data_IF_100455762993
#
_entry.id   IF_100455762993
#
_cell.length_a   1.000
_cell.length_b   1.000
_cell.length_c   1.000
_cell.angle_alpha   90.00
_cell.angle_beta   90.00
_cell.angle_gamma   90.00
#
_symmetry.space_group_name_H-M   'P 1'
#
loop_
_entity.id
_entity.type
_entity.pdbx_description
1 polymer ?
#
# COMPACT_ATOMS: atom_id res chain seq x y z
N UNK A 1 -3.94 17.03 -5.41
CA UNK A 1 -4.67 17.53 -6.67
C UNK A 1 -6.74 17.86 -6.92
N UNK A 2 -6.96 19.05 -7.30
CA UNK A 2 -8.59 19.02 -7.30
C UNK A 2 -8.99 17.88 -9.02
N UNK A 3 -9.60 17.02 -8.73
CA UNK A 3 -9.82 16.42 -9.78
C UNK A 3 -11.31 17.59 -10.80
N UNK A 4 -11.15 17.99 -12.05
CA UNK A 4 -11.99 19.24 -12.55
C UNK A 4 -13.77 18.59 -12.54
N UNK A 5 -14.18 19.20 -12.24
CA UNK A 5 -15.89 19.34 -12.27
C UNK A 5 -16.08 19.28 -13.55
N UNK A 6 -16.26 17.82 -14.47
CA UNK A 6 -16.82 18.00 -15.84
C UNK A 6 -15.80 16.94 -16.55
N UNK A 7 -16.44 17.11 -18.34
CA UNK A 7 -15.55 16.05 -18.98
C UNK A 7 -14.69 16.50 -20.04
N UNK A 8 -13.80 17.81 -19.12
CA UNK A 8 -12.74 18.21 -19.72
C UNK A 8 -11.72 17.68 -19.67
N UNK A 9 -11.43 16.62 -18.50
CA UNK A 9 -10.56 15.65 -17.92
C UNK A 9 -10.55 14.80 -19.48
N UNK A 10 -11.73 14.25 -19.88
CA UNK A 10 -11.54 13.13 -21.07
C UNK A 10 -11.24 13.56 -22.36
N UNK A 11 -11.80 14.41 -22.75
CA UNK A 11 -11.21 15.84 -23.93
C UNK A 11 -9.56 15.92 -23.74
N UNK A 12 -8.94 16.36 -22.44
CA UNK A 12 -7.39 16.48 -22.49
C UNK A 12 -6.76 14.90 -22.65
N UNK A 13 -7.03 13.68 -22.49
CA UNK A 13 -6.98 12.31 -22.59
C UNK A 13 -7.00 12.09 -24.02
N UNK A 14 -7.35 12.48 -25.10
CA UNK A 14 -7.75 12.00 -26.46
C UNK A 14 -6.83 12.73 -27.20
N UNK A 15 -6.46 13.53 -26.78
CA UNK A 15 -5.29 14.77 -27.91
C UNK A 15 -3.72 14.62 -27.45
N UNK A 16 -3.50 13.97 -26.20
CA UNK A 16 -2.28 14.14 -25.74
C UNK A 16 -1.81 13.26 -25.56
N UNK A 17 -0.86 12.17 -25.26
CA UNK A 17 -0.28 11.20 -25.19
C UNK A 17 -0.43 11.34 -23.32
N UNK A 18 -1.42 10.78 -22.67
CA UNK A 18 -1.43 10.64 -21.45
C UNK A 18 -0.10 9.56 -20.52
N UNK A 19 0.77 10.51 -20.20
CA UNK A 19 1.78 9.30 -19.59
C UNK A 19 1.40 8.30 -18.69
N UNK A 20 0.18 8.27 -17.84
CA UNK A 20 -0.68 7.13 -17.44
C UNK A 20 -1.31 6.81 -18.02
N UNK A 21 -1.04 5.07 -17.74
CA UNK A 21 -1.82 3.87 -18.54
C UNK A 21 -2.63 3.58 -17.10
N UNK A 22 -3.94 2.67 -17.18
CA UNK A 22 -4.83 2.33 -16.56
C UNK A 22 -4.56 0.72 -16.85
N UNK A 23 -5.23 0.15 -15.60
CA UNK A 23 -4.40 -1.09 -15.32
C UNK A 23 -5.38 -1.93 -16.10
N UNK A 24 -6.72 -1.45 -16.74
CA UNK A 24 -7.38 -1.80 -17.65
C UNK A 24 -6.73 -2.44 -19.42
N UNK A 25 -5.82 -0.83 -19.30
CA UNK A 25 -5.22 -0.66 -20.53
C UNK A 25 -3.89 -1.49 -20.38
N UNK A 26 -3.16 -1.94 -19.46
CA UNK A 26 -2.03 -2.70 -19.03
C UNK A 26 -2.56 -4.25 -19.62
N UNK A 27 -3.71 -4.53 -18.90
CA UNK A 27 -4.15 -6.01 -19.33
C UNK A 27 -4.81 -6.04 -20.41
N UNK A 28 -4.37 -5.50 -21.63
CA UNK A 28 -5.65 -5.55 -22.97
C UNK A 28 -4.43 -6.83 -24.04
N UNK A 29 -4.77 -7.68 -24.39
CA UNK A 29 -4.02 -8.55 -25.27
C UNK A 29 -5.03 -7.95 -27.09
N UNK A 30 -4.16 -7.17 -27.76
CA UNK A 30 -4.59 -6.81 -28.85
C UNK A 30 -4.64 -5.16 -29.32
N UNK A 31 -5.18 -4.80 -30.18
CA UNK A 31 -4.85 -3.67 -30.96
C UNK A 31 -6.38 -2.82 -30.71
N UNK A 32 -7.28 -3.66 -30.32
CA UNK A 32 -8.66 -2.47 -30.48
C UNK A 32 -8.71 -1.00 -29.66
N UNK A 33 -9.63 -0.49 -29.50
CA UNK A 33 -9.92 1.15 -28.68
C UNK A 33 -10.45 0.55 -26.99
N UNK A 34 -9.97 1.23 -25.97
CA UNK A 34 -10.81 0.87 -24.91
C UNK A 34 -12.26 0.67 -24.79
N UNK A 35 -12.95 -0.34 -24.13
CA UNK A 35 -14.53 -0.30 -23.28
C UNK A 35 -14.34 -0.77 -22.35
N UNK A 36 -13.87 -0.35 -20.24
CA UNK A 36 -14.41 0.83 -20.17
C UNK A 36 -13.80 1.93 -19.54
N UNK A 37 -14.23 2.92 -19.61
CA UNK A 37 -13.57 4.02 -18.60
C UNK A 37 -12.92 3.37 -16.82
N UNK A 38 -11.86 3.89 -16.51
CA UNK A 38 -11.46 4.10 -15.55
C UNK A 38 -12.30 4.03 -14.49
N UNK A 39 -12.56 2.81 -13.57
CA UNK A 39 -13.86 2.15 -12.64
C UNK A 39 -13.88 2.97 -10.93
N UNK A 40 -12.33 2.99 -11.25
CA UNK A 40 -11.60 3.50 -9.37
C UNK A 40 -10.17 4.45 -9.64
N UNK A 41 -10.21 5.53 -9.12
CA UNK A 41 -8.54 6.22 -8.85
C UNK A 41 -8.47 6.18 -7.61
N UNK A 42 -7.83 5.19 -7.43
CA UNK A 42 -7.22 4.93 -5.42
C UNK A 42 -6.10 6.31 -5.57
N UNK A 43 -6.67 7.62 -4.81
CA UNK A 43 -5.96 8.71 -5.08
C UNK A 43 -6.01 9.44 -3.17
N UNK A 44 -4.63 8.99 -2.84
CA UNK A 44 -3.96 9.74 -1.71
C UNK A 44 -3.73 10.72 -1.54
N UNK A 45 -5.23 11.89 -1.15
CA UNK A 45 -5.50 13.52 -1.24
C UNK A 45 -5.15 13.63 -0.19
N UNK A 46 -4.31 12.77 1.59
CA UNK A 46 -4.31 13.46 2.57
C UNK A 46 -3.28 14.26 2.64
N UNK A 47 -1.96 14.05 2.09
CA UNK A 47 -0.94 14.81 2.64
C UNK A 47 -0.10 14.47 1.52
N UNK A 48 -0.08 13.92 0.50
CA UNK A 48 0.74 13.47 -0.84
C UNK A 48 2.07 14.18 -0.99
N UNK A 49 3.36 13.75 -1.02
CA UNK A 49 4.38 14.41 -1.02
C UNK A 49 4.82 15.03 -2.44
N UNK A 50 4.68 16.10 -2.14
CA UNK A 50 5.01 17.01 -3.55
C UNK A 50 6.47 17.17 -3.70
N UNK A 51 6.94 16.29 -4.80
CA UNK A 51 8.14 16.32 -5.19
C UNK A 51 8.86 17.81 -5.38
N UNK A 52 8.57 19.11 -6.02
CA UNK A 52 8.96 20.08 -6.23
C UNK A 52 8.64 20.96 -5.53
N UNK A 53 8.25 20.64 -3.88
CA UNK A 53 8.11 21.72 -3.00
C UNK A 53 8.90 21.01 -1.23
N UNK A 54 9.96 21.61 -1.25
CA UNK A 54 10.48 21.30 0.67
C UNK A 54 9.24 21.57 1.58
N UNK A 55 9.10 20.72 1.64
CA UNK A 55 8.06 20.77 3.14
C UNK A 55 9.16 21.20 4.71
N UNK A 56 8.15 22.01 5.45
CA UNK A 56 8.84 22.22 6.86
C UNK A 56 8.95 21.18 7.47
N UNK A 57 9.83 21.05 8.93
CA UNK A 57 9.62 20.04 9.56
C UNK A 57 8.13 20.33 10.16
N UNK A 58 8.05 21.36 10.97
CA UNK A 58 7.00 22.06 11.90
C UNK A 58 5.41 21.72 11.70
N UNK A 59 5.18 21.07 10.59
CA UNK A 59 3.71 20.71 9.97
C UNK A 59 3.15 19.61 10.21
N UNK A 60 4.43 18.81 11.25
CA UNK A 60 3.37 17.44 12.09
C UNK A 60 2.69 17.90 12.82
N UNK A 61 2.47 18.87 13.40
CA UNK A 61 1.53 19.03 14.71
C UNK A 61 0.22 19.07 14.73
N UNK A 62 -0.17 19.61 12.64
CA UNK A 62 -1.23 19.79 11.99
C UNK A 62 -2.05 18.73 11.28
N UNK A 63 -1.56 17.69 11.57
CA UNK A 63 -2.01 16.43 10.17
C UNK A 63 -3.44 16.36 10.17
N UNK A 64 -4.33 16.80 9.18
CA UNK A 64 -5.28 16.32 8.14
C UNK A 64 -5.12 15.23 7.73
N UNK A 65 -6.29 13.95 8.46
CA UNK A 65 -5.83 12.53 7.74
C UNK A 65 -6.35 11.77 8.60
N UNK A 66 -7.24 10.32 7.98
CA UNK A 66 -7.46 9.48 9.05
C UNK A 66 -6.11 8.38 9.92
N UNK A 67 -6.21 8.78 11.06
CA UNK A 67 -5.10 8.40 11.81
C UNK A 67 -4.59 7.15 11.79
N UNK A 68 -5.41 5.84 11.35
CA UNK A 68 -5.30 4.05 10.70
C UNK A 68 -4.20 4.13 10.02
N UNK A 69 -3.99 4.90 8.70
CA UNK A 69 -3.85 4.69 7.92
C UNK A 69 -2.29 5.81 7.32
N UNK A 70 -2.10 6.73 8.36
CA UNK A 70 -0.67 7.45 8.37
C UNK A 70 0.32 6.35 8.49
N UNK A 71 1.63 6.59 7.38
CA UNK A 71 2.52 5.81 7.23
C UNK A 71 3.62 5.78 9.10
N UNK A 72 4.36 4.78 9.21
CA UNK A 72 4.73 4.51 10.27
C UNK A 72 6.00 5.69 11.03
N UNK A 73 6.72 5.74 10.20
CA UNK A 73 7.92 7.23 10.11
C UNK A 73 6.98 8.13 10.30
N UNK A 74 6.24 8.53 9.58
CA UNK A 74 5.27 9.37 9.77
C UNK A 74 4.45 9.31 11.36
N UNK A 75 3.74 8.72 11.51
CA UNK A 75 3.67 8.63 12.77
C UNK A 75 4.25 8.79 13.80
N UNK A 76 5.14 8.08 13.72
CA UNK A 76 6.64 8.86 15.39
C UNK A 76 6.98 10.28 14.98
N UNK A 77 6.78 10.81 13.50
CA UNK A 77 7.57 12.18 13.35
C UNK A 77 9.05 11.72 12.91
N UNK A 78 9.50 10.75 13.13
CA UNK A 78 10.97 10.33 12.55
C UNK A 78 11.52 9.34 12.03
N UNK A 79 12.49 9.08 11.38
CA UNK A 79 13.11 8.04 11.00
C UNK A 79 13.31 6.68 12.05
N UNK A 80 12.41 5.97 11.46
CA UNK A 80 12.69 4.13 12.34
C UNK A 80 14.20 3.31 12.20
N UNK A 81 13.82 2.98 13.63
CA UNK A 81 15.27 2.07 13.61
C UNK A 81 16.03 1.61 12.18
N UNK A 82 16.99 1.09 12.16
CA UNK A 82 17.41 0.72 10.70
C UNK A 82 17.55 -0.80 11.51
N UNK A 83 18.28 -1.22 12.66
CA UNK A 83 17.96 -2.58 12.85
C UNK A 83 16.58 -3.50 13.08
N UNK A 84 15.14 -2.35 13.28
CA UNK A 84 14.14 -3.05 13.67
C UNK A 84 13.55 -3.19 11.94
N UNK A 85 13.99 -1.94 11.12
CA UNK A 85 13.38 -2.07 9.77
C UNK A 85 14.52 -1.71 8.57
N UNK A 86 15.02 -3.05 9.06
CA UNK A 86 16.02 -2.91 7.54
C UNK A 86 15.39 -3.54 6.22
N UNK A 87 15.92 -3.13 5.16
CA UNK A 87 16.35 -3.16 4.18
C UNK A 87 16.54 -4.45 3.53
N UNK A 88 17.46 -5.05 4.74
CA UNK A 88 18.53 -6.79 3.88
C UNK A 88 17.29 -7.53 3.10
N UNK A 89 17.83 -7.98 2.31
CA UNK A 89 16.94 -8.98 1.58
C UNK A 89 15.43 -8.78 1.06
N UNK A 90 15.19 -7.53 1.13
CA UNK A 90 14.17 -7.18 0.47
C UNK A 90 14.26 -6.25 -1.18
N UNK A 91 13.83 -7.71 -1.69
CA UNK A 91 14.03 -7.20 -3.65
C UNK A 91 12.58 -6.60 -3.77
N UNK A 92 12.72 -6.34 -4.77
CA UNK A 92 11.42 -5.54 -5.61
C UNK A 92 10.47 -6.94 -6.56
N UNK A 93 9.46 -6.93 -5.97
CA UNK A 93 8.62 -8.16 -6.56
C UNK A 93 8.89 -8.70 -8.21
N UNK A 94 9.18 -9.63 -8.41
CA UNK A 94 10.25 -10.31 -9.67
C UNK A 94 9.02 -9.66 -10.96
N UNK A 95 9.12 -9.60 -11.90
CA UNK A 95 9.04 -9.06 -13.12
C UNK A 95 8.37 -10.42 -14.14
N UNK A 96 8.50 -11.83 -13.16
CA UNK A 96 8.74 -12.79 -14.01
C UNK A 96 7.24 -13.39 -13.98
N UNK A 97 6.14 -13.14 -13.43
CA UNK A 97 5.06 -13.56 -13.38
C UNK A 97 3.90 -11.89 -14.41
N UNK A 98 4.62 -11.01 -14.35
CA UNK A 98 3.78 -10.11 -14.93
C UNK A 98 4.91 -9.63 -16.68
N UNK A 99 5.84 -11.05 -16.70
CA UNK A 99 6.45 -10.64 -18.11
C UNK A 99 5.89 -9.82 -19.39
N UNK A 100 4.53 -10.61 -19.56
CA UNK A 100 3.94 -10.28 -20.83
C UNK A 100 3.53 -8.78 -20.71
N UNK A 101 3.73 -8.10 -19.17
CA UNK A 101 2.75 -6.41 -19.44
C UNK A 101 4.09 -5.64 -18.62
N UNK A 102 5.13 -6.29 -18.82
CA UNK A 102 6.73 -5.58 -18.48
C UNK A 102 6.84 -4.16 -19.54
N UNK A 103 6.28 -4.59 -20.81
CA UNK A 103 6.64 -3.63 -21.82
C UNK A 103 5.78 -2.50 -22.12
N UNK A 104 4.33 -2.42 -21.24
CA UNK A 104 3.53 -1.60 -21.11
C UNK A 104 3.04 -1.10 -19.07
N UNK A 105 4.56 -1.11 -18.71
CA UNK A 105 4.60 -0.49 -17.55
C UNK A 105 5.61 0.39 -18.05
N UNK A 106 6.10 1.75 -17.23
CA UNK A 106 7.16 3.07 -17.68
C UNK A 106 7.82 2.18 -16.74
N UNK A 107 8.63 0.88 -17.80
CA UNK A 107 10.15 0.07 -17.18
C UNK A 107 11.38 0.30 -17.16
N UNK A 108 11.73 1.66 -17.98
CA UNK A 108 12.80 2.26 -18.21
C UNK A 108 13.74 2.68 -16.66
N UNK A 109 13.12 2.72 -16.08
CA UNK A 109 13.69 3.12 -14.38
C UNK A 109 13.80 1.83 -13.44
N UNK A 110 12.97 0.50 -13.76
CA UNK A 110 13.04 -0.63 -13.20
C UNK A 110 13.59 -1.82 -13.19
N UNK A 111 14.02 -2.14 -14.85
CA UNK A 111 14.51 -3.08 -14.78
C UNK A 111 15.76 -3.84 -14.24
N UNK A 112 16.46 -2.93 -13.78
CA UNK A 112 17.39 -3.01 -12.82
C UNK A 112 16.81 -4.27 -11.74
N UNK A 113 16.86 -4.77 -11.50
CA UNK A 113 17.46 -5.38 -10.07
C UNK A 113 17.60 -4.90 -8.64
N UNK A 114 16.79 -4.23 -8.41
CA UNK A 114 17.66 -4.02 -6.94
C UNK A 114 18.61 -4.66 -6.33
N UNK A 115 19.86 -4.56 -6.51
CA UNK A 115 20.87 -5.01 -5.98
C UNK A 115 20.53 -4.54 -4.09
N UNK A 116 20.33 -5.77 -3.15
CA UNK A 116 20.26 -5.37 -2.25
C UNK A 116 21.11 -4.52 -1.39
N UNK A 117 21.02 -3.31 -1.17
CA UNK A 117 21.37 -2.37 -1.02
C UNK A 117 22.24 -2.78 0.49
N UNK A 118 23.53 -3.07 0.40
CA UNK A 118 24.49 -3.73 1.29
C UNK A 118 24.40 -2.53 2.63
N UNK A 119 24.54 -2.63 3.95
CA UNK A 119 23.79 -2.19 5.07
C UNK A 119 24.77 -0.86 5.21
N UNK A 120 25.86 -0.46 4.10
CA UNK A 120 26.61 0.99 4.34
C UNK A 120 25.76 1.93 3.68
N UNK A 121 25.11 2.62 3.54
CA UNK A 121 24.54 3.71 2.78
C UNK A 121 23.95 4.35 3.96
N UNK A 122 23.65 3.38 5.15
CA UNK A 122 22.74 4.58 6.31
C UNK A 122 23.45 5.40 6.71
N UNK A 123 22.86 6.92 6.29
CA UNK A 123 23.86 8.15 6.59
C UNK A 123 23.31 8.20 7.96
N UNK A 124 23.70 8.34 9.43
CA UNK A 124 23.54 8.80 10.46
C UNK A 124 23.08 9.68 11.09
N UNK A 125 22.75 10.52 10.23
CA UNK A 125 22.44 12.56 9.63
C UNK A 125 21.49 12.73 8.66
N UNK A 126 20.63 11.25 8.57
CA UNK A 126 19.34 11.70 7.68
C UNK A 126 18.07 12.45 8.27
N UNK A 127 17.53 13.21 8.33
CA UNK A 127 17.18 14.21 8.85
C UNK A 127 15.82 13.67 8.24
N UNK A 128 14.72 13.70 9.33
CA UNK A 128 13.07 13.09 8.94
C UNK A 128 12.79 14.16 7.92
N UNK A 129 12.06 13.34 6.56
CA UNK A 129 11.16 14.51 5.57
C UNK A 129 10.04 13.10 4.82
N UNK A 130 9.31 14.22 5.11
CA UNK A 130 8.00 13.20 4.15
C UNK A 130 8.63 12.88 3.07
N UNK A 131 8.49 11.62 2.07
CA UNK A 131 8.67 11.10 0.72
C UNK A 131 7.59 10.55 0.46
N UNK A 132 7.86 10.14 -1.09
CA UNK A 132 6.42 9.65 -1.69
C UNK A 132 6.12 8.00 -1.07
N UNK A 133 7.55 7.19 -0.52
CA UNK A 133 7.03 5.65 0.04
C UNK A 133 6.19 5.86 1.17
N UNK A 134 5.99 6.81 2.09
CA UNK A 134 5.23 7.06 3.43
C UNK A 134 3.59 6.71 2.61
N UNK A 135 3.50 7.86 1.31
CA UNK A 135 1.92 7.47 0.70
C UNK A 135 1.77 6.54 0.27
N UNK A 136 3.10 5.63 -0.40
CA UNK A 136 3.26 4.24 -0.90
C UNK A 136 2.44 3.35 0.62
N UNK A 137 3.19 3.53 1.67
CA UNK A 137 2.81 2.80 2.89
C UNK A 137 1.20 3.27 3.43
N UNK A 138 0.54 4.29 3.30
CA UNK A 138 -0.52 4.92 3.83
C UNK A 138 -1.50 4.21 2.63
N UNK A 139 -1.54 4.19 1.62
CA UNK A 139 -1.90 3.08 0.34
C UNK A 139 -2.48 1.77 1.03
N UNK A 140 -0.98 1.25 1.30
CA UNK A 140 -0.93 -0.08 1.43
C UNK A 140 -1.89 -0.30 2.88
N UNK A 141 -2.23 0.64 3.86
CA UNK A 141 -2.74 0.13 4.87
C UNK A 141 -4.25 0.29 5.04
N UNK A 142 -4.35 1.34 3.45
CA UNK A 142 -5.86 1.40 2.77
C UNK A 142 -6.29 0.16 2.48
N UNK A 143 -5.08 -1.08 1.47
CA UNK A 143 -5.95 -1.74 0.64
C UNK A 143 -6.11 -2.78 2.01
N UNK A 144 -5.19 -2.88 2.97
CA UNK A 144 -5.33 -4.02 4.40
C UNK A 144 -6.40 -3.64 4.68
N UNK A 145 -6.62 -2.60 5.30
CA UNK A 145 -8.02 -2.35 6.20
C UNK A 145 -9.24 -2.73 5.17
N UNK A 146 -9.21 -2.50 3.88
CA UNK A 146 -10.69 -2.49 3.46
C UNK A 146 -11.02 -3.81 2.89
N UNK A 147 -9.76 -4.82 2.33
CA UNK A 147 -9.67 -6.10 2.52
C UNK A 147 -10.17 -6.50 3.96
N UNK A 148 -9.24 -6.60 4.54
CA UNK A 148 -9.67 -7.20 6.19
C UNK A 148 -11.11 -6.70 6.69
N UNK A 149 -12.04 -6.09 6.25
CA UNK A 149 -13.53 -5.43 6.57
C UNK A 149 -14.24 -6.23 5.19
N UNK A 150 -13.62 -6.61 4.20
CA UNK A 150 -15.20 -6.88 3.03
C UNK A 150 -14.96 -8.46 3.24
N UNK A 151 -15.79 -9.01 2.51
CA UNK A 151 -16.28 -10.10 2.40
C UNK A 151 -17.08 -10.00 0.29
N UNK A 152 -16.85 -11.29 0.21
CA UNK A 152 -17.17 -11.72 -0.72
C UNK A 152 -18.48 -11.76 -1.55
N UNK A 153 -19.33 -10.84 -0.28
CA UNK A 153 -20.85 -10.77 -0.56
C UNK A 153 -21.50 -12.02 -0.47
N UNK A 154 -20.90 -12.74 0.17
CA UNK A 154 -21.90 -14.02 1.11
C UNK A 154 -22.09 -13.05 2.52
N UNK A 155 -23.41 -13.23 2.57
CA UNK A 155 -23.64 -12.58 3.72
C UNK A 155 -23.49 -13.54 5.18
N UNK A 156 -23.45 -14.78 4.92
CA UNK A 156 -22.98 -15.64 6.45
C UNK A 156 -21.65 -15.58 6.40
N UNK A 157 -21.67 -14.11 7.65
CA UNK A 157 -20.09 -13.98 8.57
C UNK A 157 -20.31 -15.19 9.49
N UNK A 158 -18.90 -15.77 9.55
CA UNK A 158 -18.25 -16.93 9.61
C UNK A 158 -17.98 -16.09 11.06
N UNK A 159 -17.35 -16.42 12.31
CA UNK A 159 -17.01 -16.32 13.48
C UNK A 159 -15.64 -15.68 13.55
N UNK A 160 -15.29 -14.61 14.34
CA UNK A 160 -14.42 -13.79 14.08
C UNK A 160 -13.22 -14.46 14.73
N UNK A 161 -12.27 -14.73 13.98
CA UNK A 161 -10.64 -15.09 14.55
C UNK A 161 -9.92 -13.84 15.60
N UNK A 162 -9.52 -14.41 16.33
CA UNK A 162 -8.66 -13.63 17.33
C UNK A 162 -7.74 -12.37 16.72
N UNK A 163 -7.31 -12.59 15.60
CA UNK A 163 -6.52 -12.04 15.23
C UNK A 163 -7.09 -10.70 14.32
N UNK A 164 -8.01 -11.36 13.69
CA UNK A 164 -8.82 -10.14 13.15
C UNK A 164 -9.39 -8.76 14.30
N UNK A 165 -9.74 -9.65 15.94
CA UNK A 165 -10.07 -8.97 16.71
C UNK A 165 -9.03 -8.01 17.22
N UNK A 166 -7.83 -8.37 16.97
CA UNK A 166 -6.80 -7.73 17.55
C UNK A 166 -6.09 -6.68 16.73
N UNK A 167 -6.33 -7.14 15.18
CA UNK A 167 -5.58 -6.10 14.10
C UNK A 167 -6.81 -4.68 14.16
N UNK A 168 -8.06 -5.18 14.18
CA UNK A 168 -9.39 -4.65 14.19
C UNK A 168 -9.31 -3.15 15.41
N UNK A 169 -9.19 -3.56 16.36
CA UNK A 169 -9.10 -2.98 17.26
C UNK A 169 -8.14 -2.38 17.05
N UNK A 170 -6.63 -2.61 16.93
CA UNK A 170 -5.53 -2.00 16.95
C UNK A 170 -5.56 -0.56 15.87
N UNK A 171 -6.09 -1.42 14.76
CA UNK A 171 -6.14 0.23 13.98
C UNK A 171 -7.19 0.76 14.03
N UNK A 172 -8.42 0.27 15.17
CA UNK A 172 -9.15 1.86 15.24
C UNK A 172 -8.54 2.54 16.38
N UNK A 173 -7.63 1.76 17.26
CA UNK A 173 -7.11 2.49 18.37
C UNK A 173 -5.84 3.48 17.52
N UNK A 174 -5.71 3.28 16.66
CA UNK A 174 -3.75 3.42 16.25
C UNK A 174 -4.35 5.13 15.95
N UNK A 175 -3.44 5.69 16.82
CA UNK A 175 -3.25 7.51 16.71
C UNK A 175 -1.69 7.57 17.20
N UNK A 176 -1.55 8.64 15.46
CA UNK A 176 0.09 9.12 15.67
C UNK A 176 0.53 9.91 17.14
N UNK A 177 1.69 9.64 17.27
CA UNK A 177 1.76 10.30 18.79
C UNK A 177 3.61 10.37 18.29
N UNK A 178 4.16 11.77 18.11
CA UNK A 178 5.91 11.87 18.17
C UNK A 178 6.42 11.28 19.35
N UNK A 179 7.49 10.35 18.72
CA UNK A 179 8.41 9.47 19.49
C UNK A 179 8.03 8.51 19.84
N UNK A 180 6.41 7.79 20.31
CA UNK A 180 5.61 6.36 20.48
C UNK A 180 5.84 5.55 19.49
N UNK A 181 6.28 4.28 19.54
CA UNK A 181 6.61 3.18 18.77
C UNK A 181 4.72 3.21 18.35
N UNK A 182 4.60 2.89 16.64
CA UNK A 182 3.24 2.67 16.36
C UNK A 182 3.26 1.18 16.70
N UNK A 183 1.94 1.04 17.12
CA UNK A 183 1.00 -0.06 17.61
C UNK A 183 0.97 -0.86 16.32
N UNK A 184 1.28 -0.61 15.23
CA UNK A 184 1.43 -1.88 14.01
C UNK A 184 2.41 -2.55 14.16
N UNK A 185 3.97 -2.02 14.57
CA UNK A 185 4.51 -2.94 14.64
C UNK A 185 5.00 -4.50 14.75
N UNK A 186 3.86 -4.63 15.88
CA UNK A 186 3.49 -6.30 16.43
C UNK A 186 2.95 -7.01 15.24
N UNK A 187 2.72 -6.29 14.15
CA UNK A 187 2.85 -6.96 12.72
C UNK A 187 3.69 -7.34 12.30
N UNK A 188 4.73 -7.04 12.18
CA UNK A 188 5.95 -7.11 11.64
C UNK A 188 6.69 -9.14 12.06
N UNK A 189 6.15 -9.27 13.01
CA UNK A 189 6.72 -10.65 13.29
C UNK A 189 5.58 -11.90 12.99
N UNK A 190 4.63 -11.59 12.25
CA UNK A 190 2.80 -12.34 12.19
C UNK A 190 4.19 -13.47 10.88
N UNK A 191 3.23 -14.62 11.26
CA UNK A 191 3.16 -15.61 10.10
C UNK A 191 2.25 -15.01 8.66
N UNK A 192 2.41 -16.49 8.04
CA UNK A 192 1.66 -16.39 6.61
C UNK A 192 0.63 -16.78 7.24
N UNK A 193 -0.23 -17.41 8.20
CA UNK A 193 -1.10 -17.93 8.57
C UNK A 193 -1.97 -17.18 9.33
N UNK A 194 -0.96 -15.46 10.09
CA UNK A 194 -1.96 -14.78 10.15
C UNK A 194 -2.50 -13.56 9.11
N UNK A 195 -1.97 -13.87 8.37
CA UNK A 195 -2.39 -12.92 6.53
C UNK A 195 -3.28 -13.60 6.69
N UNK A 196 -3.48 -15.06 6.44
CA UNK A 196 -4.66 -15.79 5.97
C UNK A 196 -5.83 -15.57 7.03
N UNK A 197 -5.49 -15.52 8.56
CA UNK A 197 -6.59 -15.64 8.98
C UNK A 197 -7.10 -14.27 9.64
N UNK A 198 -6.56 -13.16 9.22
CA UNK A 198 -6.88 -11.34 9.08
C UNK A 198 -7.99 -11.54 8.42
N UNK A 199 -7.92 -12.01 6.72
CA UNK A 199 -9.14 -11.95 6.11
C UNK A 199 -10.53 -12.69 6.19
N UNK A 200 -11.52 -12.41 5.15
CA UNK A 200 -12.43 -13.36 5.51
C UNK A 200 -12.23 -14.28 4.34
N UNK A 201 -12.64 -15.92 4.94
CA UNK A 201 -12.45 -17.08 4.06
C UNK A 201 -12.33 -17.10 3.07
N UNK A 202 -13.67 -16.22 1.99
CA UNK A 202 -13.39 -16.12 0.84
C UNK A 202 -12.40 -15.31 0.15
N UNK A 203 -11.98 -14.70 0.99
CA UNK A 203 -10.89 -13.64 0.79
C UNK A 203 -8.91 -14.33 0.91
N UNK A 204 -9.10 -15.28 1.39
CA UNK A 204 -7.74 -15.91 2.22
C UNK A 204 -7.02 -15.84 0.64
N UNK A 205 -6.83 -16.20 -0.13
CA UNK A 205 -6.21 -16.08 -1.69
C UNK A 205 -5.72 -14.77 -1.83
N UNK A 206 -6.08 -13.32 -1.37
CA UNK A 206 -5.47 -12.26 -1.11
C UNK A 206 -3.96 -11.68 -0.05
N UNK A 207 -4.19 -12.90 0.64
CA UNK A 207 -3.43 -12.91 2.23
C UNK A 207 -1.46 -13.14 1.15
N UNK A 208 -1.48 -13.54 0.58
CA UNK A 208 0.07 -13.58 0.15
C UNK A 208 -0.02 -12.38 -0.39
N UNK A 209 -0.45 -11.86 -1.49
CA UNK A 209 -0.41 -10.53 -1.91
C UNK A 209 -0.10 -9.36 -1.01
N UNK A 210 -1.09 -9.60 -0.29
CA UNK A 210 -1.01 -8.57 1.18
C UNK A 210 0.55 -8.57 2.29
N UNK A 211 1.06 -9.63 2.39
CA UNK A 211 1.99 -10.30 3.08
C UNK A 211 3.18 -8.96 2.20
N UNK A 212 3.24 -9.77 0.87
CA UNK A 212 4.43 -9.54 -0.01
C UNK A 212 4.48 -7.99 -0.20
N UNK A 213 3.38 -7.18 -0.01
CA UNK A 213 3.38 -5.65 0.08
C UNK A 213 3.87 -5.74 1.42
N UNK A 214 3.35 -6.00 2.38
CA UNK A 214 4.14 -5.92 3.42
C UNK A 214 5.28 -6.11 4.22
N UNK A 215 6.27 -6.88 3.31
CA UNK A 215 7.65 -7.08 3.43
C UNK A 215 8.48 -6.32 2.65
N UNK A 216 7.87 -5.65 1.55
CA UNK A 216 8.28 -4.01 0.67
C UNK A 216 8.27 -3.31 1.10
N UNK A 217 6.95 -3.11 2.02
CA UNK A 217 6.66 -1.42 2.68
C UNK A 217 7.59 -1.29 4.07
N UNK A 218 7.87 -2.83 5.00
CA UNK A 218 8.38 -2.53 6.24
C UNK A 218 9.70 -1.41 6.26
N UNK A 219 10.67 -1.83 5.28
CA UNK A 219 11.89 -1.02 5.39
C UNK A 219 11.23 0.74 5.82
N UNK A 220 12.80 1.02 6.32
CA UNK A 220 12.53 2.34 6.77
C UNK A 220 13.63 3.09 5.60
N UNK A 221 12.73 3.08 4.46
CA UNK A 221 13.12 3.72 3.16
C UNK A 221 13.48 5.16 2.97
N UNK A 222 13.27 5.97 3.68
CA UNK A 222 14.09 7.09 4.08
C UNK A 222 15.14 6.97 4.31
N UNK A 223 16.01 5.99 4.89
CA UNK A 223 17.62 5.38 4.98
C UNK A 223 18.02 5.36 3.82
N UNK A 224 17.40 5.35 2.80
CA UNK A 224 18.51 4.83 0.97
C UNK A 224 18.25 6.22 -0.13
N UNK A 225 19.12 6.65 -0.20
CA UNK A 225 19.36 7.25 -1.28
C UNK A 225 19.64 7.15 -2.92
N UNK A 226 19.70 5.49 -3.05
CA UNK A 226 19.88 5.47 -4.45
C UNK A 226 18.71 4.83 -5.52
N UNK A 227 17.36 4.59 -4.95
CA UNK A 227 16.44 4.26 -5.25
C UNK A 227 15.68 5.41 -5.81
N UNK A 228 14.65 5.26 -6.47
CA UNK A 228 14.05 5.63 -7.54
C UNK A 228 13.06 6.11 -6.49
N UNK A 229 12.31 7.63 -5.96
CA UNK A 229 11.40 8.09 -5.43
C UNK A 229 10.02 7.62 -4.92
N UNK A 230 9.40 6.53 -6.24
CA UNK A 230 8.02 6.05 -6.33
C UNK A 230 8.52 4.20 -6.28
N UNK A 231 9.81 3.64 -5.75
CA UNK A 231 9.87 2.27 -5.89
C UNK A 231 9.08 1.46 -5.07
N UNK A 232 8.33 2.04 -4.28
CA UNK A 232 7.40 0.96 -3.11
C UNK A 232 6.16 1.52 -4.06
N UNK A 233 5.66 2.30 -4.62
CA UNK A 233 4.79 2.50 -5.84
C UNK A 233 4.71 1.26 -6.92
N UNK A 234 5.62 1.46 -7.27
CA UNK A 234 5.96 0.18 -8.18
C UNK A 234 5.56 -1.11 -7.56
N UNK A 235 6.44 -1.27 -6.12
CA UNK A 235 6.59 -2.72 -5.94
C UNK A 235 5.43 -3.05 -5.54
N UNK A 236 4.46 -1.98 -4.73
CA UNK A 236 2.87 -2.47 -4.74
C UNK A 236 1.90 -2.84 -6.22
N UNK A 237 2.41 -2.10 -6.95
CA UNK A 237 1.31 -1.68 -8.74
C UNK A 237 2.48 -3.45 -9.04
N UNK A 238 3.11 -3.88 -8.51
CA UNK A 238 3.32 -5.04 -9.20
C UNK A 238 2.66 -6.38 -8.88
N UNK A 239 2.76 -6.29 -6.94
CA UNK A 239 2.16 -6.81 -6.67
C UNK A 239 0.32 -7.33 -6.42
N UNK A 240 -0.37 -5.82 -6.60
CA UNK A 240 -1.78 -5.88 -7.40
C UNK A 240 -1.75 -6.82 -8.60
N UNK A 241 -0.71 -5.87 -9.75
CA UNK A 241 -0.83 -6.60 -11.02
C UNK A 241 -0.40 -8.55 -11.18
N UNK A 242 0.23 -8.63 -10.70
CA UNK A 242 0.29 -10.41 -10.25
C UNK A 242 -1.08 -10.87 -10.04
N UNK A 243 -1.51 -10.23 -8.84
CA UNK A 243 -2.94 -10.94 -8.23
C UNK A 243 -4.02 -10.48 -9.51
N UNK A 244 -4.23 -9.62 -9.95
CA UNK A 244 -5.41 -9.47 -10.72
C UNK A 244 -5.20 -10.50 -11.74
N UNK A 245 -3.73 -10.70 -12.31
CA UNK A 245 -3.39 -11.84 -13.43
C UNK A 245 -3.83 -13.15 -13.09
N UNK A 246 -3.63 -13.30 -11.66
CA UNK A 246 -3.86 -14.67 -11.07
C UNK A 246 -5.71 -14.66 -10.96
N UNK A 247 -6.17 -13.92 -10.44
CA UNK A 247 -7.93 -13.37 -10.39
C UNK A 247 -8.33 -14.18 -11.92
N UNK A 248 -8.13 -13.66 -12.85
CA UNK A 248 -8.61 -13.64 -14.62
C UNK A 248 -9.82 -13.23 -14.17
N UNK A 249 -10.62 -13.95 -15.15
CA UNK A 249 -11.99 -13.91 -15.33
C UNK A 249 -12.88 -14.33 -14.09
N UNK A 250 -12.39 -14.44 -12.75
CA UNK A 250 -12.52 -15.16 -11.69
C UNK A 250 -12.78 -13.85 -10.85
N UNK A 251 -13.15 -13.05 -10.74
CA UNK A 251 -13.58 -11.46 -10.41
C UNK A 251 -14.42 -12.16 -9.21
N UNK A 252 -13.40 -11.33 -7.84
CA UNK A 252 -14.07 -11.48 -6.53
C UNK A 252 -15.21 -10.55 -6.25
N UNK A 253 -16.33 -10.86 -5.77
CA UNK A 253 -17.26 -9.75 -5.33
C UNK A 253 -16.69 -8.91 -4.27
N UNK A 254 -16.27 -7.80 -3.86
CA UNK A 254 -16.42 -6.98 -2.82
C UNK A 254 -17.15 -6.03 -2.04
N UNK A 255 -17.95 -6.94 -1.20
CA UNK A 255 -19.02 -6.49 -0.35
C UNK A 255 -17.92 -4.91 1.07
N UNK A 256 -17.78 -4.10 0.08
CA UNK A 256 -16.93 -3.51 1.42
C UNK A 256 -17.40 -2.88 3.00
N UNK A 257 -16.99 -3.26 3.74
CA UNK A 257 -17.00 -2.83 5.43
C UNK A 257 -18.50 -4.21 5.71
N UNK A 258 -18.59 -5.03 4.90
CA UNK A 258 -19.60 -5.86 5.32
C UNK A 258 -19.36 -6.47 6.55
N UNK A 259 -18.31 -7.09 6.63
CA UNK A 259 -18.08 -7.77 8.53
C UNK A 259 -18.54 -6.79 9.57
N UNK A 260 -19.08 -7.88 10.24
CA UNK A 260 -19.19 -6.96 11.71
C UNK A 260 -17.88 -6.82 12.43
N UNK A 261 -18.57 -5.92 13.56
CA UNK A 261 -17.37 -5.32 14.42
C UNK A 261 -16.79 -6.49 15.03
N UNK A 262 -15.66 -6.79 15.45
CA UNK A 262 -15.32 -7.90 16.40
C UNK A 262 -15.94 -7.42 17.93
N UNK A 263 -15.84 -8.62 18.93
CA UNK A 263 -16.35 -7.65 20.49
C UNK A 263 -15.21 -7.61 21.04
N UNK A 264 -14.76 -6.36 22.03
CA UNK A 264 -13.77 -6.06 22.60
C UNK A 264 -12.76 -7.20 22.81
N UNK A 265 -11.76 -7.51 22.59
CA UNK A 265 -11.20 -8.47 23.56
C UNK A 265 -10.77 -8.23 25.32
N UNK A 266 -11.18 -9.03 25.88
CA UNK A 266 -11.13 -9.59 27.17
C UNK A 266 -9.59 -8.53 27.93
N UNK A 267 -8.55 -8.61 27.14
CA UNK A 267 -7.58 -7.86 27.87
C UNK A 267 -7.45 -6.61 27.51
N UNK A 268 -8.40 -6.15 26.78
CA UNK A 268 -8.68 -5.06 26.32
C UNK A 268 -9.94 -4.12 27.41
N UNK A 269 -10.66 -4.44 27.96
CA UNK A 269 -11.71 -4.27 29.45
C UNK A 269 -10.99 -3.69 30.52
N UNK A 270 -9.57 -4.03 30.89
CA UNK A 270 -8.91 -3.52 31.74
C UNK A 270 -7.91 -2.50 32.08
#
# INVERSE_FOLDING_TARGET
MVAPVGDEYHKRCDDSRVEVMFVNQVLRKGDKQPDPAPACIVIDLGNGADLKIPRKNDQLAGRTGTPKFIARSVSSGKLLDPDDYSSENVSLPSPDEIKDYVHRMHTTEYQHEILPTPNSTAQPEAKFAHQLFHDAESTFWVIVWTLVRSTSGNRQEKTHTEEYGEFYHMMCRHYPQPNVEDSRKSIFRKSPEFWTSLLHPDLESMAPMLRGMFTYVWPEWGRSQTLNPEHVHEALMRLLLVEIIKLDSNDIVLDIGSRSIPPIPFFMLA
#
